data_IF_955813859027
#
_entry.id   IF_955813859027
#
_cell.length_a   1.000
_cell.length_b   1.000
_cell.length_c   1.000
_cell.angle_alpha   90.00
_cell.angle_beta   90.00
_cell.angle_gamma   90.00
#
_symmetry.space_group_name_H-M   'P 1'
#
loop_
_entity.id
_entity.type
_entity.pdbx_description
1 polymer ?
#
# COMPACT_ATOMS: atom_id res chain seq x y z
N UNK A 1 -2.91 -14.99 17.33
CA UNK A 1 -3.47 -13.96 16.66
C UNK A 1 -3.16 -12.73 17.01
N UNK A 2 -3.23 -12.06 18.15
CA UNK A 2 -2.94 -11.17 18.62
C UNK A 2 -1.26 -10.86 18.32
N UNK A 3 -0.65 -11.50 18.92
CA UNK A 3 1.33 -11.58 19.06
C UNK A 3 1.40 -11.44 17.16
N UNK A 4 0.76 -11.95 16.66
CA UNK A 4 1.41 -11.98 14.73
C UNK A 4 1.61 -10.54 14.29
N UNK A 5 0.15 -10.23 14.57
CA UNK A 5 -0.26 -8.72 14.13
C UNK A 5 0.71 -7.25 14.83
N UNK A 6 1.47 -7.84 16.29
CA UNK A 6 2.46 -6.33 16.32
C UNK A 6 3.65 -6.61 15.60
N UNK A 7 3.66 -7.86 15.65
CA UNK A 7 5.38 -7.64 14.79
C UNK A 7 5.39 -7.21 13.69
N UNK A 8 4.17 -7.85 12.29
CA UNK A 8 3.78 -6.86 11.63
C UNK A 8 4.04 -5.42 11.83
N UNK A 9 3.00 -4.83 12.37
CA UNK A 9 2.79 -3.24 12.99
C UNK A 9 4.41 -2.42 13.10
N UNK A 10 5.21 -3.45 14.26
CA UNK A 10 6.25 -2.56 14.10
C UNK A 10 6.90 -3.28 13.11
N UNK A 11 7.22 -3.90 12.31
CA UNK A 11 8.06 -3.87 10.75
C UNK A 11 7.21 -2.79 9.89
N UNK A 12 6.54 -2.94 9.65
CA UNK A 12 5.63 -1.71 9.06
C UNK A 12 6.17 -0.66 9.72
N UNK A 13 6.16 -0.12 10.71
CA UNK A 13 6.53 1.19 11.35
C UNK A 13 8.07 1.40 11.04
N UNK A 14 8.77 0.44 11.46
CA UNK A 14 10.01 0.39 10.99
C UNK A 14 10.71 1.28 9.28
N UNK A 15 9.87 0.14 8.49
CA UNK A 15 9.97 0.43 7.38
C UNK A 15 9.87 1.99 6.97
N UNK A 16 8.36 2.56 7.31
CA UNK A 16 8.05 3.65 7.22
C UNK A 16 8.89 5.27 7.79
N UNK A 17 9.55 4.39 8.56
CA UNK A 17 10.27 5.56 9.76
C UNK A 17 11.91 5.59 8.73
N UNK A 18 12.23 4.42 8.36
CA UNK A 18 13.10 4.39 6.85
C UNK A 18 13.34 4.89 5.96
N UNK A 19 12.30 5.09 5.07
CA UNK A 19 12.05 5.85 4.06
C UNK A 19 11.17 6.97 3.98
N UNK A 20 10.31 7.25 4.96
CA UNK A 20 9.54 8.63 5.00
C UNK A 20 9.94 9.55 6.27
N UNK A 21 10.51 8.95 7.33
CA UNK A 21 11.41 9.39 8.05
C UNK A 21 10.70 10.92 8.86
N UNK A 22 11.15 12.05 8.30
CA UNK A 22 10.45 13.37 8.57
C UNK A 22 9.23 13.93 7.80
N UNK A 23 9.25 13.40 6.29
CA UNK A 23 8.41 13.62 5.53
C UNK A 23 8.56 13.36 4.11
N UNK A 24 8.06 12.93 2.71
CA UNK A 24 7.81 12.70 1.36
C UNK A 24 7.59 14.62 0.80
N UNK A 25 8.66 14.95 0.55
CA UNK A 25 8.92 16.19 0.48
C UNK A 25 9.02 16.50 -1.10
N UNK A 26 8.80 15.28 -1.77
CA UNK A 26 8.84 15.21 -3.43
C UNK A 26 7.44 15.75 -3.85
N UNK A 27 6.26 14.49 -3.08
CA UNK A 27 5.12 14.13 -3.25
C UNK A 27 4.81 15.44 -2.53
N UNK A 28 4.84 16.14 -1.18
CA UNK A 28 4.10 17.72 -0.75
C UNK A 28 4.68 18.60 -1.45
N UNK A 29 5.55 18.48 -2.20
CA UNK A 29 6.13 19.55 -3.07
C UNK A 29 5.02 19.99 -4.12
N UNK A 30 4.53 18.85 -5.32
CA UNK A 30 3.88 18.99 -6.40
C UNK A 30 2.90 18.93 -5.67
N UNK A 31 2.13 18.02 -4.89
CA UNK A 31 1.03 17.85 -4.59
C UNK A 31 0.22 18.90 -3.28
N UNK A 32 -0.10 20.16 -3.78
CA UNK A 32 -0.33 21.38 -3.34
C UNK A 32 -1.64 21.18 -2.55
N UNK A 33 -2.94 20.50 -3.18
CA UNK A 33 -3.88 20.10 -2.44
C UNK A 33 -4.07 18.48 -2.10
N UNK A 34 -4.77 18.18 -0.94
CA UNK A 34 -4.81 16.53 -1.43
C UNK A 34 -6.39 16.38 -1.57
N UNK A 35 -6.45 15.25 -2.82
CA UNK A 35 -6.99 14.78 -3.70
C UNK A 35 -6.90 13.41 -3.50
N UNK A 36 -8.62 12.82 -3.48
CA UNK A 36 -8.62 11.15 -3.28
C UNK A 36 -8.22 10.75 -4.47
N UNK A 37 -7.60 10.14 -4.95
CA UNK A 37 -7.39 9.26 -6.18
C UNK A 37 -7.69 7.71 -6.55
N UNK A 38 -7.62 6.87 -7.25
CA UNK A 38 -7.38 4.61 -7.22
C UNK A 38 -6.08 5.34 -7.42
N UNK A 39 -5.53 4.02 -7.17
CA UNK A 39 -4.16 3.29 -7.98
C UNK A 39 -4.93 1.83 -8.42
N UNK A 40 -4.08 0.98 -8.72
CA UNK A 40 -3.72 -0.21 -9.43
C UNK A 40 -2.55 -1.01 -8.93
N UNK A 41 -2.74 -1.76 -8.34
CA UNK A 41 -1.68 -2.91 -8.21
C UNK A 41 -1.94 -3.82 -9.62
N UNK A 42 -0.38 -3.72 -10.20
CA UNK A 42 -0.36 -4.72 -11.32
C UNK A 42 0.37 -6.05 -11.22
N UNK A 43 0.18 -6.96 -11.61
CA UNK A 43 1.39 -8.17 -11.40
C UNK A 43 2.21 -7.51 -12.66
N UNK A 44 3.71 -7.29 -12.42
CA UNK A 44 4.64 -7.09 -13.41
C UNK A 44 5.39 -8.70 -14.08
N UNK A 45 5.01 -9.70 -13.54
CA UNK A 45 5.77 -10.67 -13.71
C UNK A 45 4.86 -12.01 -13.24
N UNK A 46 4.74 -13.03 -14.13
CA UNK A 46 3.63 -14.50 -13.49
C UNK A 46 4.40 -14.86 -12.31
N UNK A 47 3.27 -14.88 -11.44
CA UNK A 47 3.80 -15.89 -10.08
C UNK A 47 2.41 -16.12 -9.43
N UNK A 48 2.69 -15.93 -7.70
CA UNK A 48 1.96 -16.17 -6.69
C UNK A 48 1.51 -15.16 -6.34
N UNK A 49 0.72 -14.71 -5.92
CA UNK A 49 0.49 -13.27 -4.95
C UNK A 49 0.68 -13.72 -3.37
N UNK A 50 1.23 -12.94 -2.34
CA UNK A 50 1.30 -13.26 -1.11
C UNK A 50 1.12 -11.28 -0.46
N UNK A 51 0.83 -11.40 1.06
CA UNK A 51 1.00 -10.20 1.91
C UNK A 51 0.27 -8.79 1.26
N UNK A 52 -1.04 -8.95 0.74
CA UNK A 52 -2.10 -8.08 0.72
C UNK A 52 -3.01 -7.28 1.23
N UNK A 53 -3.17 -8.40 2.53
CA UNK A 53 -2.67 -7.92 3.90
C UNK A 53 -1.59 -6.57 4.46
N UNK A 54 -1.17 -7.25 4.03
CA UNK A 54 0.36 -6.27 4.88
C UNK A 54 0.41 -4.83 3.88
N UNK A 55 0.55 -5.27 2.40
CA UNK A 55 0.05 -3.76 1.86
C UNK A 55 -0.82 -2.88 2.11
N UNK A 56 -2.37 -3.16 2.64
CA UNK A 56 -3.33 -2.69 2.84
C UNK A 56 -2.97 -2.12 4.42
N UNK A 57 -2.24 -2.46 5.53
CA UNK A 57 -1.69 -2.38 6.37
C UNK A 57 -1.05 -1.07 6.44
N UNK A 58 0.22 -0.79 5.69
CA UNK A 58 1.18 -0.44 5.01
C UNK A 58 0.71 1.30 4.98
N UNK A 59 -0.52 0.84 3.55
CA UNK A 59 -1.65 2.06 3.01
C UNK A 59 -1.94 2.58 4.14
N UNK A 60 -2.63 1.91 5.09
CA UNK A 60 -3.68 2.46 6.18
C UNK A 60 -3.19 2.81 7.07
N UNK A 61 -1.94 3.08 7.37
CA UNK A 61 -0.54 3.94 7.70
C UNK A 61 -0.55 5.30 7.60
N UNK A 62 -0.19 5.73 6.13
CA UNK A 62 -0.21 7.19 5.62
C UNK A 62 -1.97 7.45 5.59
N UNK A 63 -3.24 6.79 5.11
CA UNK A 63 -4.53 6.99 5.64
C UNK A 63 -5.00 6.04 5.91
N UNK A 64 -6.25 6.52 6.72
CA UNK A 64 -6.76 5.28 7.94
C UNK A 64 -7.87 5.21 6.98
N UNK A 65 -8.53 6.32 6.53
CA UNK A 65 -9.81 5.97 5.87
C UNK A 65 -9.76 4.94 4.03
N UNK A 66 -8.39 4.41 3.51
CA UNK A 66 -8.41 3.98 2.03
C UNK A 66 -9.20 3.20 2.35
N UNK A 67 -9.82 2.78 1.10
CA UNK A 67 -10.52 1.59 0.39
C UNK A 67 -9.82 1.05 0.04
N UNK A 68 -9.70 -1.02 -0.05
CA UNK A 68 -8.91 -1.21 -0.28
C UNK A 68 -9.42 -2.56 -1.16
N UNK A 69 -9.79 -2.59 -2.19
CA UNK A 69 -10.73 -4.08 -3.24
C UNK A 69 -9.47 -5.36 -3.50
N UNK A 70 -9.49 -6.20 -3.10
CA UNK A 70 -8.70 -7.22 -3.85
C UNK A 70 -9.56 -7.96 -5.20
N UNK A 71 -8.96 -8.08 -5.89
CA UNK A 71 -9.34 -8.71 -7.97
C UNK A 71 -9.07 -10.25 -7.74
N UNK A 72 -7.56 -10.33 -6.98
CA UNK A 72 -7.32 -12.03 -6.88
C UNK A 72 -7.04 -11.61 -5.29
N UNK A 73 -6.59 -12.96 -4.19
CA UNK A 73 -5.90 -12.72 -2.84
C UNK A 73 -4.65 -13.56 -3.02
N UNK A 74 -4.45 -13.54 -1.61
CA UNK A 74 -3.06 -14.35 -1.56
C UNK A 74 -3.35 -16.14 -1.76
N UNK A 75 -2.28 -16.29 -2.60
CA UNK A 75 -2.32 -18.04 -3.17
C UNK A 75 -2.80 -17.88 -4.81
N UNK A 76 -3.44 -17.52 -4.62
CA UNK A 76 -3.86 -16.72 -6.42
C UNK A 76 -2.47 -17.19 -7.20
N UNK A 77 -2.67 -17.46 -8.33
CA UNK A 77 -1.08 -17.49 -9.24
C UNK A 77 -1.95 -16.42 -9.72
N UNK A 78 -0.89 -15.11 -10.57
CA UNK A 78 -1.26 -14.12 -11.19
C UNK A 78 -0.24 -14.38 -12.60
N UNK A 79 -0.43 -13.65 -13.82
CA UNK A 79 0.47 -13.85 -14.76
C UNK A 79 0.67 -12.09 -15.29
N UNK A 80 1.25 -11.73 -15.89
CA UNK A 80 1.95 -10.35 -15.96
C UNK A 80 0.94 -9.77 -16.58
N UNK A 81 0.75 -8.44 -16.15
CA UNK A 81 -0.52 -7.03 -16.22
C UNK A 81 -1.34 -7.69 -15.87
N UNK A 82 -1.58 -8.42 -15.39
CA UNK A 82 -2.82 -8.42 -14.19
C UNK A 82 -3.26 -7.81 -13.32
N UNK A 83 -4.13 -7.25 -13.10
CA UNK A 83 -4.64 -6.30 -12.18
C UNK A 83 -4.64 -6.95 -10.34
N UNK A 84 -3.93 -6.64 -9.59
CA UNK A 84 -4.23 -7.63 -8.23
C UNK A 84 -5.63 -6.91 -7.73
N UNK A 85 -5.36 -5.77 -7.21
CA UNK A 85 -6.43 -4.72 -6.36
C UNK A 85 -6.65 -3.57 -6.77
N UNK A 86 -7.69 -2.66 -6.15
CA UNK A 86 -7.89 -1.62 -6.57
C UNK A 86 -7.53 -0.57 -4.32
N UNK A 87 -6.97 0.30 -5.14
CA UNK A 87 -6.72 0.85 -3.82
C UNK A 87 -6.85 2.79 -3.77
N UNK A 88 -7.83 3.22 -2.99
CA UNK A 88 -8.72 4.89 -3.25
C UNK A 88 -8.38 5.15 -1.88
N UNK A 89 -7.80 6.39 -1.87
CA UNK A 89 -7.46 7.47 -0.80
C UNK A 89 -6.40 8.91 -1.15
N UNK A 90 -6.05 9.07 0.09
CA UNK A 90 -5.27 10.80 -0.46
C UNK A 90 -4.36 10.47 -1.44
N UNK A 91 -3.96 11.20 -2.26
CA UNK A 91 -2.92 10.77 -3.31
C UNK A 91 -1.67 10.55 -2.76
N UNK A 92 -1.29 11.83 -1.65
CA UNK A 92 -0.30 11.95 -1.30
C UNK A 92 0.20 10.30 -0.36
N UNK A 93 -0.89 9.73 0.18
CA UNK A 93 -0.66 8.45 1.16
C UNK A 93 -0.46 7.19 0.16
N UNK A 94 -1.26 8.09 -0.99
CA UNK A 94 -0.68 6.24 -2.42
C UNK A 94 0.57 6.66 -2.52
N UNK A 95 1.09 8.16 -3.01
CA UNK A 95 2.42 8.30 -3.34
C UNK A 95 3.60 7.47 -2.15
N UNK A 96 3.23 7.98 -1.29
CA UNK A 96 4.30 7.97 -0.17
C UNK A 96 4.12 6.26 0.36
N UNK A 97 3.31 5.50 -0.06
CA UNK A 97 3.12 4.24 0.38
C UNK A 97 3.37 2.98 -0.04
N UNK A 98 3.61 3.61 -1.61
CA UNK A 98 3.86 2.43 -2.49
C UNK A 98 4.66 1.39 -2.96
#
# INVERSE_FOLDING_TARGET
MISEDINIIKLIDLAIEEDVKNNDITTNSILVNDETKEAVFICKQDGVIAGLDVAKMVMQKFDPEIIWNNIINDGDACVKSERIAYVKGSYKALLSGE
#
